data_IF_049352527768
#
_entry.id   IF_049352527768
#
_cell.length_a   1.000
_cell.length_b   1.000
_cell.length_c   1.000
_cell.angle_alpha   90.00
_cell.angle_beta   90.00
_cell.angle_gamma   90.00
#
_symmetry.space_group_name_H-M   'P 1'
#
loop_
_entity.id
_entity.type
_entity.pdbx_description
1 polymer ?
#
# COMPACT_ATOMS: atom_id res chain seq x y z
N UNK A 1 -17.05 13.47 -16.74
CA UNK A 1 -17.64 12.48 -16.48
C UNK A 1 -15.84 11.89 -16.50
N UNK A 2 -15.22 11.12 -15.45
CA UNK A 2 -14.27 10.45 -15.27
C UNK A 2 -14.48 9.39 -16.28
N UNK A 3 -12.97 9.05 -17.41
CA UNK A 3 -13.48 7.62 -17.50
C UNK A 3 -13.62 6.62 -16.98
N UNK A 4 -14.57 5.03 -17.42
CA UNK A 4 -14.29 4.32 -16.27
C UNK A 4 -12.44 3.50 -16.26
N UNK A 5 -11.80 3.45 -14.97
CA UNK A 5 -10.82 2.74 -14.77
C UNK A 5 -9.65 3.56 -15.07
N UNK A 6 -9.20 4.80 -15.05
CA UNK A 6 -7.73 5.51 -14.64
C UNK A 6 -7.26 4.65 -13.63
N UNK A 7 -6.26 4.22 -13.55
CA UNK A 7 -5.80 3.34 -12.75
C UNK A 7 -5.11 4.41 -11.28
N UNK A 8 -4.94 5.69 -11.72
CA UNK A 8 -4.61 6.78 -11.02
C UNK A 8 -5.28 7.41 -10.06
N UNK A 9 -6.92 6.83 -10.52
CA UNK A 9 -8.09 7.37 -9.46
C UNK A 9 -8.38 6.27 -8.64
N UNK A 10 -7.66 4.90 -8.34
CA UNK A 10 -7.89 4.13 -7.73
C UNK A 10 -7.16 4.10 -6.50
N UNK A 11 -8.48 4.35 -5.31
CA UNK A 11 -7.53 4.89 -3.59
C UNK A 11 -6.52 3.17 -3.34
N UNK A 12 -6.93 1.99 -3.68
CA UNK A 12 -6.29 1.38 -3.96
C UNK A 12 -4.44 0.86 -4.33
N UNK A 13 -4.03 2.00 -5.49
CA UNK A 13 -3.35 1.96 -5.85
C UNK A 13 -2.30 3.32 -5.13
N UNK A 14 -3.00 4.04 -5.02
CA UNK A 14 -2.13 5.38 -4.27
C UNK A 14 -2.18 4.78 -3.10
N UNK A 15 -3.13 3.55 -2.02
CA UNK A 15 -2.37 2.58 -0.72
C UNK A 15 -1.43 2.18 -1.24
N UNK A 16 -1.09 1.38 -2.20
CA UNK A 16 -0.07 0.04 -2.65
C UNK A 16 1.23 0.84 -3.02
N UNK A 17 1.00 2.22 -3.17
CA UNK A 17 2.72 2.96 -3.94
C UNK A 17 3.67 3.07 -2.53
N UNK A 18 3.24 3.73 -1.87
CA UNK A 18 4.55 3.42 -0.63
C UNK A 18 4.71 2.53 -0.04
N UNK A 19 3.75 1.16 0.11
CA UNK A 19 4.26 0.24 1.09
C UNK A 19 5.12 -0.75 -0.05
N UNK A 20 4.78 -0.38 -1.21
CA UNK A 20 5.67 -0.75 -2.41
C UNK A 20 6.69 -0.46 -3.29
N UNK A 21 6.94 1.22 -2.53
CA UNK A 21 8.31 1.44 -2.63
C UNK A 21 9.23 1.71 -1.12
N UNK A 22 8.40 1.51 -0.54
CA UNK A 22 9.28 1.98 0.83
C UNK A 22 9.49 0.38 1.35
N UNK A 23 8.92 -0.89 1.99
CA UNK A 23 9.00 -2.07 2.57
C UNK A 23 9.19 -2.96 1.72
N UNK A 24 8.78 -2.87 0.58
CA UNK A 24 8.89 -4.23 -0.33
C UNK A 24 9.91 -3.83 -0.94
N UNK A 25 10.55 -3.16 -1.53
CA UNK A 25 11.66 -2.42 -2.28
C UNK A 25 12.94 -3.47 -1.73
N UNK A 26 13.23 -4.04 -3.04
CA UNK A 26 14.51 -5.06 -3.21
C UNK A 26 14.51 -6.45 -1.74
N UNK A 27 13.01 -5.87 -1.17
CA UNK A 27 12.72 -7.59 -0.14
C UNK A 27 12.54 -8.73 -1.17
N UNK A 28 13.35 -9.90 -0.36
CA UNK A 28 13.52 -11.56 -1.25
C UNK A 28 12.72 -12.10 0.60
N UNK A 29 11.71 -12.64 0.61
CA UNK A 29 11.53 -13.47 1.07
C UNK A 29 11.00 -14.68 1.21
N UNK A 30 11.65 -15.89 2.50
CA UNK A 30 11.85 -17.39 2.20
C UNK A 30 10.80 -18.30 2.14
N UNK A 31 9.42 -17.55 2.14
CA UNK A 31 7.95 -18.40 2.42
C UNK A 31 6.98 -16.71 1.89
N UNK A 32 5.77 -17.38 1.52
CA UNK A 32 4.67 -16.49 1.18
C UNK A 32 4.21 -15.94 2.72
N UNK A 33 4.34 -16.94 3.44
CA UNK A 33 3.84 -16.56 5.15
C UNK A 33 4.82 -15.46 5.83
N UNK A 34 5.94 -15.35 5.46
CA UNK A 34 6.46 -14.51 5.59
C UNK A 34 6.48 -13.13 4.91
N UNK A 35 6.16 -12.73 3.38
CA UNK A 35 5.85 -12.15 2.77
C UNK A 35 5.02 -11.05 3.33
N UNK A 36 3.35 -12.45 3.93
CA UNK A 36 2.05 -11.88 4.24
C UNK A 36 2.14 -11.39 5.82
N UNK A 37 3.34 -11.85 6.75
CA UNK A 37 3.80 -10.96 7.87
C UNK A 37 4.33 -10.06 8.00
N UNK A 38 5.09 -9.39 7.08
CA UNK A 38 5.56 -8.23 6.71
C UNK A 38 4.71 -7.13 6.18
N UNK A 39 4.12 -7.56 5.49
CA UNK A 39 2.79 -6.35 4.82
C UNK A 39 1.61 -6.49 5.63
N UNK A 40 1.57 -7.31 6.40
CA UNK A 40 0.57 -6.71 7.49
C UNK A 40 0.96 -5.92 8.88
N UNK A 41 2.39 -6.30 9.21
CA UNK A 41 2.99 -4.95 9.98
C UNK A 41 3.00 -3.59 9.14
N UNK A 42 3.82 -3.78 7.98
CA UNK A 42 3.75 -2.23 7.88
C UNK A 42 2.23 -1.72 7.41
N UNK A 43 1.41 -2.42 6.66
CA UNK A 43 0.11 -1.91 6.88
C UNK A 43 -0.37 -1.38 7.54
N UNK A 44 -0.04 -1.98 9.38
CA UNK A 44 -0.66 -1.69 10.30
C UNK A 44 0.04 -0.64 10.91
N UNK A 45 0.84 0.12 10.87
CA UNK A 45 2.00 0.78 10.88
C UNK A 45 1.32 2.27 10.13
N UNK A 46 1.03 2.03 8.91
CA UNK A 46 0.81 2.75 7.88
C UNK A 46 -0.97 3.41 8.29
N UNK A 47 -1.72 2.58 8.95
CA UNK A 47 -3.11 2.82 8.78
C UNK A 47 -3.45 3.09 10.44
N UNK A 48 -2.11 3.25 10.94
CA UNK A 48 -2.42 4.10 12.67
C UNK A 48 -1.96 5.44 12.04
N UNK A 49 -1.37 5.67 11.36
CA UNK A 49 -1.40 7.10 10.77
C UNK A 49 -2.41 7.80 9.87
N UNK A 50 -3.33 8.33 9.97
CA UNK A 50 -4.59 9.32 9.98
C UNK A 50 -4.47 9.69 9.10
N UNK A 51 -3.38 10.63 8.81
CA UNK A 51 -3.69 11.77 8.19
C UNK A 51 -2.94 11.38 6.36
N UNK A 52 -2.18 10.00 6.52
CA UNK A 52 -1.99 9.51 5.76
C UNK A 52 -2.73 8.86 4.89
N UNK A 53 -3.90 8.05 5.44
CA UNK A 53 -5.22 7.77 5.22
C UNK A 53 -6.37 8.25 4.63
N UNK A 54 -6.27 9.78 5.12
CA UNK A 54 -7.36 10.74 4.67
C UNK A 54 -6.31 11.35 3.24
N UNK A 55 -5.38 11.16 3.16
CA UNK A 55 -4.91 11.72 1.47
C UNK A 55 -4.37 10.74 0.71
N UNK A 56 -5.40 9.59 0.65
CA UNK A 56 -5.11 8.21 -0.27
C UNK A 56 -6.21 8.35 -0.62
N UNK A 57 -7.46 8.77 0.15
CA UNK A 57 -8.98 8.80 -0.86
C UNK A 57 -9.38 9.88 -1.08
N UNK A 58 -8.54 10.58 -1.91
CA UNK A 58 -9.24 12.31 -2.22
C UNK A 58 -9.94 12.21 -3.32
#
# INVERSE_FOLDING_TARGET
MLPPSSPENNPMENLWDEPREKSLHNCVFDSLDALENHLEAETRDMVTDREYIQSIVA
#
